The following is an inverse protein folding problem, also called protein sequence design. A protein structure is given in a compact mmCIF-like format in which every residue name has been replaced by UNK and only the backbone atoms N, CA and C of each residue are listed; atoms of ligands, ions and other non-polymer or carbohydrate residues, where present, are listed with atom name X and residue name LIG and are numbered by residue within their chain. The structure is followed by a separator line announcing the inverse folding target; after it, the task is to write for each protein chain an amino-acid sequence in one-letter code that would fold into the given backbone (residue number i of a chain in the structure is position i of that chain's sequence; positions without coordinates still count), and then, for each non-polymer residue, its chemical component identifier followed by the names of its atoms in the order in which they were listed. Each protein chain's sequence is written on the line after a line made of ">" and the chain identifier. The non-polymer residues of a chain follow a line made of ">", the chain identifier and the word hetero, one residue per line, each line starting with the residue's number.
data_IF_078411810139
#
_entry.id   IF_078411810139
#
_cell.length_a   1.000
_cell.length_b   1.000
_cell.length_c   1.000
_cell.angle_alpha   90.00
_cell.angle_beta   90.00
_cell.angle_gamma   90.00
#
_symmetry.space_group_name_H-M   'P 1'
#
loop_
_entity.id
_entity.type
_entity.pdbx_description
1 polymer ?
#
# COMPACT_ATOMS: atom_id res chain seq x y z
N UNK A 1 -1.06 -13.45 -4.47
CA UNK A 1 1.04 -13.56 -4.84
C UNK A 1 1.31 -12.15 -3.66
N UNK A 2 1.97 -11.98 -2.78
CA UNK A 2 2.85 -10.50 -2.38
C UNK A 2 3.80 -10.06 -2.76
N UNK A 3 3.75 -9.26 -2.76
CA UNK A 3 4.88 -8.41 -3.72
C UNK A 3 6.36 -8.10 -2.46
N UNK A 4 7.41 -7.85 -3.18
CA UNK A 4 8.50 -7.75 -2.40
C UNK A 4 9.28 -6.25 -2.92
N UNK A 5 9.83 -5.38 -2.36
CA UNK A 5 10.13 -4.56 -2.20
C UNK A 5 11.51 -4.31 -1.28
N UNK A 6 12.14 -3.08 -1.94
CA UNK A 6 13.76 -3.16 -1.37
C UNK A 6 13.96 -2.10 -0.06
N UNK A 7 14.41 -2.57 1.10
CA UNK A 7 15.11 -1.07 2.09
C UNK A 7 16.65 -1.30 2.52
N UNK A 8 17.28 -0.59 1.75
CA UNK A 8 18.63 -0.43 1.79
C UNK A 8 18.80 -1.48 1.12
N UNK A 9 18.43 -1.94 -0.10
CA UNK A 9 19.29 -2.86 -0.88
C UNK A 9 18.26 -4.65 -0.24
N UNK A 10 17.83 -4.40 0.81
CA UNK A 10 17.76 -5.82 1.68
C UNK A 10 16.32 -5.78 1.22
N UNK A 11 15.28 -7.32 0.86
CA UNK A 11 14.44 -7.21 0.56
C UNK A 11 13.02 -7.42 1.22
N UNK A 12 12.16 -6.87 1.10
CA UNK A 12 11.01 -6.86 2.52
C UNK A 12 9.59 -7.08 1.99
N UNK A 13 8.90 -8.40 2.56
CA UNK A 13 7.91 -8.87 2.21
C UNK A 13 6.58 -8.39 2.36
N UNK A 14 5.77 -7.67 1.34
CA UNK A 14 4.63 -6.86 1.59
C UNK A 14 3.31 -7.72 1.24
N UNK A 15 2.35 -7.28 2.03
CA UNK A 15 1.24 -8.17 2.24
C UNK A 15 0.35 -7.97 1.11
N UNK A 16 -0.48 -9.10 0.75
CA UNK A 16 -1.58 -8.52 0.16
C UNK A 16 -1.15 -8.12 -1.48
N UNK A 17 -1.57 -7.28 -2.32
CA UNK A 17 -1.56 -7.54 -4.04
C UNK A 17 -1.71 -5.55 -3.75
N UNK A 18 -0.97 -4.86 -4.20
CA UNK A 18 -1.60 -3.65 -5.01
C UNK A 18 -2.98 -3.36 -5.93
N UNK A 19 -3.82 -2.81 -5.73
CA UNK A 19 -5.13 -2.53 -7.23
C UNK A 19 -4.44 -2.71 -7.90
N UNK A 20 -4.73 -3.09 -9.38
CA UNK A 20 -4.55 -3.03 -10.59
C UNK A 20 -5.32 -1.91 -11.21
N UNK A 21 -4.97 -1.80 -12.41
CA UNK A 21 -5.56 -0.77 -13.29
C UNK A 21 -7.31 -1.62 -13.51
N UNK A 22 -8.56 -0.55 -13.37
CA UNK A 22 -9.50 -1.77 -13.96
C UNK A 22 -10.02 -2.26 -12.66
N UNK A 23 -9.48 -2.18 -11.51
CA UNK A 23 -10.03 -2.94 -10.41
C UNK A 23 -10.88 -1.71 -9.44
N UNK A 24 -12.00 -2.03 -8.95
CA UNK A 24 -12.91 -1.04 -8.55
C UNK A 24 -11.89 -0.54 -6.91
N UNK A 25 -11.80 0.50 -6.30
CA UNK A 25 -11.34 0.85 -5.21
C UNK A 25 -11.71 0.34 -3.90
N UNK A 26 -11.29 -0.04 -3.41
CA UNK A 26 -11.53 -0.29 -1.73
C UNK A 26 -12.14 0.75 -1.20
N UNK A 27 -13.17 1.17 -0.80
CA UNK A 27 -13.64 2.23 0.59
C UNK A 27 -12.47 2.14 1.71
N UNK A 28 -11.89 3.27 2.13
CA UNK A 28 -11.06 3.85 3.52
C UNK A 28 -11.10 4.45 4.11
N UNK A 29 -11.12 4.99 5.72
CA UNK A 29 -11.25 5.97 6.23
C UNK A 29 -9.70 6.59 6.64
N UNK A 30 -9.35 7.82 6.74
CA UNK A 30 -8.00 8.47 7.27
C UNK A 30 -8.12 9.40 8.13
N UNK A 31 -7.79 9.46 9.32
CA UNK A 31 -7.55 10.78 10.19
C UNK A 31 -6.53 12.04 9.36
N UNK A 32 -7.26 12.81 9.09
CA UNK A 32 -6.84 14.18 8.64
C UNK A 32 -5.88 14.66 10.12
N UNK A 33 -5.18 15.11 9.47
CA UNK A 33 -3.95 15.72 10.32
C UNK A 33 -4.56 17.64 10.26
N UNK A 34 -4.54 17.85 11.35
CA UNK A 34 -5.00 19.14 11.89
C UNK A 34 -3.55 19.96 11.80
N UNK A 35 -4.12 21.20 11.15
CA UNK A 35 -3.09 22.42 10.71
C UNK A 35 -3.30 23.69 11.32
N UNK A 36 -4.35 23.31 12.22
CA UNK A 36 -4.71 24.82 13.40
C UNK A 36 -3.75 25.30 14.30
#
# INVERSE_FOLDING_TARGET
>A
MSQTVHFQGNPVTVANVIPQAGSKAQAFTLVAKDLS
#
